data_IF_070031463293
#
_entry.id   IF_070031463293
#
_cell.length_a   1.000
_cell.length_b   1.000
_cell.length_c   1.000
_cell.angle_alpha   90.00
_cell.angle_beta   90.00
_cell.angle_gamma   90.00
#
_symmetry.space_group_name_H-M   'P 1'
#
loop_
_entity.id
_entity.type
_entity.pdbx_description
1 polymer ?
#
# COMPACT_ATOMS: atom_id res chain seq x y z
N UNK A 1 6.33 8.61 -27.57
CA UNK A 1 5.73 8.79 -25.59
C UNK A 1 7.12 9.65 -24.80
N UNK A 2 6.54 10.67 -23.97
CA UNK A 2 6.89 11.64 -23.26
C UNK A 2 7.64 10.44 -21.83
N UNK A 3 8.63 11.00 -21.92
CA UNK A 3 9.57 10.05 -20.95
C UNK A 3 8.90 10.67 -19.54
N UNK A 4 8.48 10.11 -18.81
CA UNK A 4 7.94 10.46 -17.36
C UNK A 4 9.27 11.07 -16.52
N UNK A 5 9.60 11.92 -16.02
CA UNK A 5 10.79 12.01 -15.16
C UNK A 5 10.32 11.94 -14.19
N UNK A 6 10.79 10.58 -13.47
CA UNK A 6 10.59 10.06 -12.69
C UNK A 6 11.68 9.84 -11.73
N UNK A 7 11.76 11.02 -10.50
CA UNK A 7 12.73 10.71 -9.56
C UNK A 7 12.48 9.66 -8.30
N UNK A 8 13.40 8.86 -8.28
CA UNK A 8 13.57 7.80 -7.55
C UNK A 8 13.88 7.95 -6.20
N UNK A 9 13.53 7.98 -4.82
CA UNK A 9 13.88 7.68 -3.93
C UNK A 9 14.23 6.84 -2.95
N UNK A 10 15.04 6.25 -2.93
CA UNK A 10 15.66 4.42 -2.49
C UNK A 10 16.36 4.50 -0.86
N UNK A 11 15.67 4.08 -0.31
CA UNK A 11 16.12 3.77 1.66
C UNK A 11 16.64 2.60 1.82
N UNK A 12 17.43 2.79 2.11
CA UNK A 12 18.22 1.13 2.13
C UNK A 12 18.73 1.31 3.61
N UNK A 13 18.68 -0.23 4.06
CA UNK A 13 19.05 -0.56 5.55
C UNK A 13 18.14 0.37 7.06
N UNK A 14 16.72 -0.01 6.39
CA UNK A 14 16.03 1.51 7.36
C UNK A 14 16.14 0.21 8.31
N UNK A 15 16.10 0.82 9.61
CA UNK A 15 15.93 1.05 11.26
C UNK A 15 14.95 1.55 12.07
N UNK A 16 14.13 2.84 11.35
CA UNK A 16 13.20 3.74 11.93
C UNK A 16 11.75 2.92 10.97
N UNK A 17 10.67 3.21 12.02
CA UNK A 17 9.43 3.39 11.53
C UNK A 17 9.21 3.60 9.90
N UNK A 18 8.86 3.20 9.24
CA UNK A 18 8.94 3.10 7.79
C UNK A 18 8.15 4.69 7.62
N UNK A 19 6.86 4.49 8.60
CA UNK A 19 5.90 6.05 8.33
C UNK A 19 6.58 7.46 8.14
N UNK A 20 7.88 7.61 9.34
CA UNK A 20 8.80 8.30 8.75
C UNK A 20 9.32 8.64 7.29
N UNK A 21 9.74 7.68 6.79
CA UNK A 21 10.19 7.67 5.22
C UNK A 21 9.31 8.19 4.65
N UNK A 22 8.63 7.70 4.44
CA UNK A 22 7.24 7.81 3.77
C UNK A 22 6.30 9.76 4.04
N UNK A 23 6.22 9.53 5.06
CA UNK A 23 5.85 11.13 5.19
C UNK A 23 6.86 12.48 4.45
N UNK A 24 8.07 11.70 4.91
CA UNK A 24 9.03 12.92 4.40
C UNK A 24 9.04 13.09 2.98
N UNK A 25 8.94 11.96 2.01
CA UNK A 25 8.53 11.55 0.41
C UNK A 25 7.37 12.25 0.24
N UNK A 26 6.42 11.81 0.92
CA UNK A 26 5.12 12.71 0.85
C UNK A 26 5.22 14.30 0.79
N UNK A 27 5.91 14.80 1.85
CA UNK A 27 6.26 16.54 2.05
C UNK A 27 7.01 16.63 0.86
N UNK A 28 8.13 16.32 0.42
CA UNK A 28 9.08 16.41 -1.13
C UNK A 28 8.29 16.91 -1.88
N UNK A 29 7.12 15.72 -2.73
CA UNK A 29 6.53 15.63 -3.44
C UNK A 29 5.32 16.77 -3.59
N UNK A 30 5.02 17.03 -2.27
CA UNK A 30 4.22 18.42 -2.18
C UNK A 30 4.98 19.79 -2.32
N UNK A 31 6.07 19.56 -1.89
CA UNK A 31 6.86 20.94 -2.04
C UNK A 31 7.24 20.95 -3.53
N UNK A 32 7.86 19.75 -4.15
CA UNK A 32 8.29 20.06 -5.47
C UNK A 32 6.81 19.63 -6.75
N UNK A 33 5.77 19.96 -6.33
CA UNK A 33 4.70 20.39 -6.77
C UNK A 33 4.69 18.52 -8.06
N UNK A 34 4.51 17.68 -7.72
CA UNK A 34 4.40 16.23 -7.64
C UNK A 34 2.91 16.12 -8.22
N UNK A 35 2.40 15.23 -8.57
CA UNK A 35 0.89 14.60 -8.97
C UNK A 35 0.56 13.51 -8.53
N UNK A 36 1.34 12.76 -8.12
CA UNK A 36 1.32 11.46 -8.28
C UNK A 36 2.90 10.96 -6.72
N UNK A 37 2.83 10.09 -5.42
CA UNK A 37 3.80 9.66 -5.23
C UNK A 37 3.25 7.93 -5.21
N UNK A 38 4.18 6.94 -5.80
CA UNK A 38 4.24 5.86 -5.88
C UNK A 38 4.83 4.91 -4.31
N UNK A 39 4.56 4.42 -3.19
CA UNK A 39 5.15 4.27 -2.41
C UNK A 39 5.08 2.53 -2.25
N UNK A 40 6.49 1.41 -2.34
CA UNK A 40 6.43 0.48 -2.83
C UNK A 40 7.68 -0.34 -2.06
N UNK A 41 7.67 -1.64 -1.71
CA UNK A 41 8.57 -2.66 -1.15
C UNK A 41 10.02 -2.28 -2.01
N UNK A 42 10.81 -2.08 -2.23
CA UNK A 42 12.41 -2.60 -2.59
C UNK A 42 12.50 -3.66 -3.38
N UNK A 43 11.74 -4.38 -3.56
CA UNK A 43 11.25 -5.78 -4.37
C UNK A 43 10.06 -6.35 -4.78
N UNK A 44 10.11 -4.83 -5.03
CA UNK A 44 8.37 -4.72 -6.66
C UNK A 44 9.36 -4.66 -7.40
N UNK A 45 9.32 -5.51 -8.72
CA UNK A 45 9.46 -4.54 -9.84
C UNK A 45 7.78 -4.18 -10.67
N UNK A 46 7.60 -3.41 -11.11
CA UNK A 46 6.60 -3.08 -12.12
C UNK A 46 7.05 -3.43 -13.43
N UNK A 47 6.27 -4.07 -14.12
CA UNK A 47 5.89 -4.76 -15.07
C UNK A 47 5.43 -4.55 -16.15
N UNK A 48 5.23 -3.22 -16.31
CA UNK A 48 3.70 -2.80 -16.70
C UNK A 48 3.78 -1.57 -17.65
N UNK A 49 3.84 -1.67 -18.68
CA UNK A 49 4.72 0.04 -20.15
C UNK A 49 3.09 0.81 -19.71
N UNK A 50 2.51 0.44 -19.45
CA UNK A 50 1.61 1.46 -19.23
C UNK A 50 1.14 1.88 -17.53
N UNK A 51 1.14 1.36 -17.22
CA UNK A 51 1.67 1.56 -15.40
C UNK A 51 0.81 2.89 -15.05
N UNK A 52 1.30 4.27 -15.53
CA UNK A 52 1.53 5.49 -15.54
C UNK A 52 -0.29 5.55 -16.23
N UNK A 53 -0.66 5.44 -17.80
CA UNK A 53 -1.86 5.66 -17.93
C UNK A 53 -3.22 4.94 -17.34
N UNK A 54 -2.65 3.73 -16.41
CA UNK A 54 -3.36 3.12 -15.66
C UNK A 54 -3.81 3.98 -14.40
N UNK A 55 -2.72 4.64 -13.96
CA UNK A 55 -2.87 5.49 -12.70
C UNK A 55 -3.37 6.62 -13.18
N UNK A 56 -3.15 7.44 -14.03
CA UNK A 56 -4.04 8.14 -14.60
C UNK A 56 -5.51 8.24 -14.48
N UNK A 57 -6.23 6.88 -15.30
CA UNK A 57 -7.36 6.48 -15.31
C UNK A 57 -7.83 6.03 -14.01
N UNK A 58 -7.50 5.58 -12.89
CA UNK A 58 -7.60 5.11 -11.56
C UNK A 58 -7.81 6.81 -10.39
N UNK A 59 -7.30 7.45 -10.98
CA UNK A 59 -7.17 9.11 -10.38
C UNK A 59 -8.66 9.89 -10.86
N UNK A 60 -8.93 9.61 -11.98
CA UNK A 60 -10.13 10.31 -11.77
C UNK A 60 -11.16 10.21 -10.73
N UNK A 61 -11.46 8.98 -10.38
CA UNK A 61 -12.20 8.27 -9.31
C UNK A 61 -11.66 8.59 -7.95
N UNK A 62 -10.71 7.91 -7.71
CA UNK A 62 -10.28 7.23 -6.61
C UNK A 62 -8.74 8.19 -6.26
N UNK A 63 -8.53 8.37 -4.56
CA UNK A 63 -7.38 8.82 -4.38
C UNK A 63 -5.79 7.96 -4.08
N UNK A 64 -5.95 7.00 -3.56
CA UNK A 64 -4.94 6.12 -3.18
C UNK A 64 -5.38 4.61 -3.92
N UNK A 65 -4.30 4.27 -5.02
CA UNK A 65 -4.38 2.93 -6.00
C UNK A 65 -3.46 1.82 -5.28
N UNK A 66 -3.95 0.81 -4.97
CA UNK A 66 -3.50 -0.43 -4.82
C UNK A 66 -3.09 -1.73 -5.59
N UNK A 67 -2.60 -2.68 -5.22
CA UNK A 67 -2.44 -3.92 -6.35
C UNK A 67 -3.37 -4.91 -5.78
N UNK A 68 -3.33 -5.19 -4.25
CA UNK A 68 -4.29 -5.88 -3.28
C UNK A 68 -5.03 -5.52 -1.98
N UNK A 69 -5.81 -5.74 -1.68
CA UNK A 69 -7.05 -5.53 -0.80
C UNK A 69 -8.09 -5.65 -0.25
N UNK A 70 -8.86 -5.37 0.37
CA UNK A 70 -9.85 -5.70 0.79
C UNK A 70 -11.38 -4.72 0.45
N UNK A 71 -12.43 -4.93 0.16
CA UNK A 71 -13.88 -4.30 0.04
C UNK A 71 -14.10 -3.74 1.21
N UNK A 72 -14.11 -4.91 2.54
CA UNK A 72 -14.62 -5.00 4.13
C UNK A 72 -13.34 -5.18 4.70
N UNK A 73 -13.80 -4.63 6.03
CA UNK A 73 -12.70 -5.11 6.72
C UNK A 73 -13.58 -5.30 8.39
N UNK A 74 -12.80 -6.30 9.33
CA UNK A 74 -12.94 -6.20 10.79
C UNK A 74 -11.87 -5.96 11.33
N UNK A 75 -11.78 -4.90 12.56
CA UNK A 75 -10.68 -5.29 12.81
C UNK A 75 -10.92 -6.11 14.07
N UNK A 76 -9.72 -6.98 14.01
CA UNK A 76 -9.23 -8.14 15.06
C UNK A 76 -7.49 -8.49 14.49
N UNK A 77 -7.20 -9.36 15.52
CA UNK A 77 -5.81 -10.05 15.59
C UNK A 77 -6.31 -11.53 14.75
N UNK A 78 -5.27 -11.87 13.96
CA UNK A 78 -3.86 -11.29 13.47
C UNK A 78 -4.63 -10.13 12.62
N UNK A 79 -4.06 -8.41 12.98
CA UNK A 79 -3.97 -7.93 12.08
C UNK A 79 -3.30 -7.47 10.85
N UNK A 80 -3.94 -8.47 9.66
CA UNK A 80 -3.29 -8.75 8.43
C UNK A 80 -4.84 -8.57 7.56
N UNK A 81 -4.37 -7.43 6.22
CA UNK A 81 -5.67 -7.04 5.55
C UNK A 81 -6.70 -8.22 5.11
N UNK A 82 -5.66 -9.56 4.49
CA UNK A 82 -6.54 -10.75 4.20
C UNK A 82 -7.31 -11.59 5.38
N UNK A 83 -6.79 -11.38 6.66
CA UNK A 83 -7.27 -12.12 7.60
C UNK A 83 -8.46 -10.95 8.59
N UNK A 84 -8.44 -9.90 8.70
CA UNK A 84 -9.46 -8.78 9.16
C UNK A 84 -10.49 -9.06 7.90
N UNK A 85 -10.48 -9.45 7.20
CA UNK A 85 -11.81 -9.67 5.80
C UNK A 85 -11.89 -11.32 5.71
N UNK A 86 -13.24 -11.19 4.76
CA UNK A 86 -13.32 -12.94 4.57
C UNK A 86 -12.67 -12.88 2.82
N UNK A 87 -12.41 -13.80 2.32
CA UNK A 87 -12.36 -14.26 0.67
C UNK A 87 -12.80 -13.49 -0.29
N UNK A 88 -14.34 -13.69 0.18
CA UNK A 88 -15.17 -12.88 -1.39
C UNK A 88 -15.18 -11.40 -1.20
N UNK A 89 -14.52 -10.98 -0.11
CA UNK A 89 -14.41 -9.30 -0.31
C UNK A 89 -12.85 -8.66 -0.88
N UNK A 90 -11.98 -9.87 -0.92
CA UNK A 90 -10.70 -9.65 -1.52
C UNK A 90 -10.77 -8.92 -3.04
N UNK A 91 -9.80 -8.34 -2.63
CA UNK A 91 -9.79 -7.76 -4.31
C UNK A 91 -7.80 -7.48 -4.80
N UNK A 92 -7.65 -7.58 -6.51
CA UNK A 92 -6.53 -7.35 -7.10
C UNK A 92 -5.83 -9.02 -7.42
N UNK A 93 -4.54 -8.34 -7.56
CA UNK A 93 -3.57 -9.45 -7.83
C UNK A 93 -2.03 -9.18 -7.99
N UNK A 94 -1.31 -10.60 -7.39
CA UNK A 94 0.45 -9.72 -7.31
C UNK A 94 1.09 -11.01 -8.00
N UNK A 95 2.16 -10.67 -9.05
CA UNK A 95 2.57 -11.73 -9.51
C UNK A 95 4.07 -12.31 -8.26
N UNK A 96 4.29 -13.23 -8.16
CA UNK A 96 5.97 -13.67 -7.39
C UNK A 96 6.59 -14.49 -8.32
N UNK A 97 7.89 -14.44 -8.25
CA UNK A 97 8.51 -15.73 -8.92
C UNK A 97 8.54 -17.23 -7.96
N UNK A 98 8.10 -18.51 -9.27
CA UNK A 98 8.24 -19.35 -8.92
C UNK A 98 9.83 -20.15 -8.88
N UNK A 99 10.50 -19.63 -9.92
CA UNK A 99 11.48 -20.19 -10.32
C UNK A 99 12.72 -18.97 -11.12
N UNK A 100 13.67 -19.34 -11.61
CA UNK A 100 14.41 -18.64 -12.11
C UNK A 100 13.47 -17.62 -13.43
N UNK A 101 12.58 -18.74 -13.76
CA UNK A 101 12.12 -18.67 -15.75
C UNK A 101 10.50 -18.45 -15.12
N UNK A 102 9.99 -18.73 -14.21
CA UNK A 102 8.46 -18.82 -13.62
C UNK A 102 7.93 -17.82 -12.78
N UNK A 103 6.78 -17.03 -13.03
CA UNK A 103 5.83 -16.49 -12.49
C UNK A 103 4.73 -17.61 -12.18
N UNK A 104 4.04 -17.00 -10.77
CA UNK A 104 2.67 -16.95 -10.63
C UNK A 104 1.93 -15.80 -10.29
N UNK A 105 0.65 -16.14 -10.11
CA UNK A 105 0.19 -14.87 -10.15
C UNK A 105 -0.93 -15.64 -8.53
N UNK A 106 -0.58 -14.83 -7.72
CA UNK A 106 -1.83 -14.87 -6.58
C UNK A 106 -3.19 -14.06 -7.14
N UNK A 107 -4.47 -14.65 -7.24
CA UNK A 107 -5.11 -13.56 -7.54
C UNK A 107 -6.04 -13.43 -6.13
N UNK A 108 -6.66 -12.47 -5.47
CA UNK A 108 -7.26 -12.36 -4.93
C UNK A 108 -8.16 -12.29 -4.85
N UNK A 109 -9.24 -11.61 -5.98
CA UNK A 109 -10.32 -11.16 -6.52
C UNK A 109 -10.60 -10.29 -7.51
N UNK A 110 -11.91 -9.76 -7.78
CA UNK A 110 -12.13 -9.00 -9.03
C UNK A 110 -11.51 -7.56 -8.34
N UNK A 111 -10.60 -6.95 -9.50
CA UNK A 111 -10.18 -5.79 -10.15
C UNK A 111 -10.50 -4.72 -10.85
N UNK A 112 -10.78 -3.61 -11.33
CA UNK A 112 -10.60 -2.52 -10.11
C UNK A 112 -12.32 -2.65 -8.89
N UNK A 113 -11.25 -2.51 -7.66
CA UNK A 113 -12.90 -2.89 -6.90
C UNK A 113 -12.41 -1.55 -5.59
N UNK A 114 -13.34 -0.62 -5.03
CA UNK A 114 -13.14 0.30 -4.34
C UNK A 114 -13.19 -0.71 -2.80
N UNK A 115 -11.42 -0.21 -2.29
CA UNK A 115 -11.22 -0.96 -0.95
C UNK A 115 -11.60 0.23 0.31
N UNK A 116 -11.68 -1.20 1.46
CA UNK A 116 -11.35 -0.01 2.86
C UNK A 116 -10.18 -0.37 3.21
N UNK A 117 -9.39 -1.17 2.78
CA UNK A 117 -7.59 -1.57 3.00
C UNK A 117 -7.36 -2.12 1.51
N UNK A 118 -6.03 -1.94 1.63
CA UNK A 118 -4.85 -2.05 0.88
C UNK A 118 -3.27 -2.80 1.62
N UNK A 119 -3.01 -3.43 0.43
CA UNK A 119 -1.62 -4.19 1.05
C UNK A 119 -0.47 -2.90 0.52
N UNK A 120 0.57 -2.83 1.28
CA UNK A 120 1.41 -1.83 1.29
C UNK A 120 2.67 -2.59 0.42
N UNK A 121 2.60 -3.43 -0.20
CA UNK A 121 3.72 -3.74 -1.63
C UNK A 121 3.35 -2.77 -2.00
N UNK A 122 2.47 -2.23 -3.03
CA UNK A 122 2.68 -0.96 -3.59
C UNK A 122 1.22 -0.58 -3.18
N UNK A 123 1.54 1.49 -3.52
CA UNK A 123 0.42 2.55 -3.44
C UNK A 123 0.83 3.28 -3.87
N UNK A 124 -0.03 3.98 -4.84
CA UNK A 124 -0.25 5.39 -5.54
C UNK A 124 -0.94 6.08 -5.10
N UNK A 125 -0.51 7.20 -4.48
CA UNK A 125 -0.75 8.28 -3.47
C UNK A 125 -1.19 9.82 -4.15
N UNK A 126 -2.59 10.19 -4.17
CA UNK A 126 -2.39 11.35 -5.49
C UNK A 126 -2.04 12.51 -4.63
N UNK A 127 -1.03 12.93 -4.49
CA UNK A 127 -0.57 14.58 -3.87
C UNK A 127 -1.71 15.16 -3.11
N UNK A 128 -2.81 15.62 -4.46
CA UNK A 128 -3.47 16.54 -3.41
C UNK A 128 -4.11 16.46 -2.46
N UNK A 129 -4.40 14.81 -2.25
CA UNK A 129 -5.26 14.38 -0.85
C UNK A 129 -4.51 14.77 0.54
N UNK A 130 -3.15 15.44 0.40
CA UNK A 130 -1.89 15.58 1.25
C UNK A 130 -2.64 16.71 2.20
N UNK A 131 -3.14 17.57 1.24
CA UNK A 131 -4.06 18.86 1.86
C UNK A 131 -4.62 18.45 3.36
N UNK A 132 -5.03 17.17 3.12
CA UNK A 132 -6.56 16.29 3.96
C UNK A 132 -5.81 16.44 5.25
N UNK A 133 -4.33 16.30 5.93
CA UNK A 133 -3.47 16.07 6.78
C UNK A 133 -3.70 14.84 6.67
N UNK A 134 -3.86 13.72 6.00
CA UNK A 134 -3.51 12.25 5.94
C UNK A 134 -2.08 11.81 5.83
N UNK A 135 -1.27 11.52 6.99
CA UNK A 135 0.06 10.76 7.21
C UNK A 135 -0.04 9.33 7.71
N UNK A 136 1.21 9.10 7.53
CA UNK A 136 1.27 7.32 7.92
C UNK A 136 1.66 7.91 9.57
N UNK A 137 0.75 6.84 10.33
CA UNK A 137 1.70 6.98 11.90
C UNK A 137 3.07 6.71 12.38
N UNK A 138 3.62 7.41 12.87
CA UNK A 138 5.19 7.64 12.97
C UNK A 138 5.15 7.31 14.10
N UNK A 139 4.46 6.61 15.26
CA UNK A 139 4.39 6.28 16.76
C UNK A 139 4.23 4.55 16.57
N UNK A 140 3.79 4.08 15.76
CA UNK A 140 3.73 2.95 15.25
C UNK A 140 5.00 1.89 15.58
N UNK A 141 5.14 0.74 16.94
CA UNK A 141 6.67 0.55 17.37
C UNK A 141 6.65 -0.44 16.49
N UNK A 142 6.79 -0.09 15.19
CA UNK A 142 7.58 -1.49 13.90
C UNK A 142 8.08 -0.82 13.06
N UNK A 143 9.12 -1.16 12.18
CA UNK A 143 9.81 -0.86 10.91
C UNK A 143 8.51 -0.63 10.40
N UNK A 144 8.18 -2.11 9.85
CA UNK A 144 7.79 -1.97 8.26
C UNK A 144 5.88 -2.69 8.73
N UNK A 145 5.44 -3.05 10.02
CA UNK A 145 3.82 -3.42 10.07
C UNK A 145 3.28 -2.46 10.56
N UNK A 146 1.67 -3.17 9.73
CA UNK A 146 0.52 -2.28 10.24
C UNK A 146 0.78 -0.88 9.36
N UNK A 147 1.23 -0.48 8.78
CA UNK A 147 1.65 1.09 8.53
C UNK A 147 0.93 1.12 7.48
N UNK A 148 0.31 0.56 6.84
CA UNK A 148 -0.02 0.67 5.24
C UNK A 148 -2.26 0.05 5.71
N UNK A 149 -2.40 -0.33 6.30
CA UNK A 149 -4.13 -0.75 6.99
C UNK A 149 -4.34 0.17 7.87
N UNK A 150 -2.93 0.93 8.65
CA UNK A 150 -3.66 2.26 9.51
C UNK A 150 -3.45 3.34 8.65
N UNK A 151 -3.06 3.62 7.75
CA UNK A 151 -2.90 4.80 6.39
C UNK A 151 -4.22 4.48 6.09
N UNK A 152 -4.47 3.24 5.43
CA UNK A 152 -5.83 3.03 4.61
C UNK A 152 -7.17 3.18 5.83
N UNK A 153 -7.28 2.92 6.86
CA UNK A 153 -7.78 3.53 7.91
C UNK A 153 -8.26 5.03 8.36
N UNK A 154 -6.87 5.87 8.52
CA UNK A 154 -6.96 7.28 8.39
C UNK A 154 -7.43 7.72 7.21
N UNK A 155 -7.30 7.37 5.92
CA UNK A 155 -7.71 7.60 4.30
C UNK A 155 -9.28 7.60 4.40
N UNK A 156 -9.91 6.21 4.74
CA UNK A 156 -11.18 6.38 5.05
C UNK A 156 -11.72 7.24 6.01
N UNK A 157 -11.27 7.64 7.02
CA UNK A 157 -11.72 8.76 8.09
C UNK A 157 -12.03 10.14 7.10
N UNK A 158 -11.37 10.46 6.26
CA UNK A 158 -10.77 11.44 5.77
C UNK A 158 -11.73 11.20 4.21
N UNK A 159 -12.56 10.24 4.38
CA UNK A 159 -13.17 9.74 3.39
C UNK A 159 -12.43 10.14 1.82
N UNK A 160 -11.09 9.64 1.99
CA UNK A 160 -10.76 8.91 0.82
C UNK A 160 -11.02 8.13 -0.06
N UNK A 161 -10.77 7.37 -1.05
CA UNK A 161 -11.43 6.52 -2.35
C UNK A 161 -10.20 5.78 -2.36
N UNK A 162 -10.20 4.64 -2.22
CA UNK A 162 -9.16 3.45 -2.19
C UNK A 162 -9.90 2.38 -3.26
N UNK A 163 -9.12 2.19 -4.20
CA UNK A 163 -9.12 0.93 -4.82
C UNK A 163 -7.81 0.01 -5.27
N UNK A 164 -8.15 -1.12 -5.63
CA UNK A 164 -7.51 -1.87 -6.16
C UNK A 164 -7.37 -1.54 -7.80
N UNK A 165 -6.24 -1.92 -8.37
CA UNK A 165 -6.09 -1.36 -9.97
C UNK A 165 -5.16 -2.32 -10.64
N UNK A 166 -5.30 -2.68 -12.05
CA UNK A 166 -4.93 -4.13 -12.14
C UNK A 166 -3.39 -3.27 -13.13
N UNK A 167 -3.05 -3.06 -12.21
CA UNK A 167 -1.33 -3.11 -12.38
C UNK A 167 -0.23 -4.21 -12.61
N UNK A 168 0.47 -4.51 -13.56
CA UNK A 168 1.09 -6.21 -13.70
C UNK A 168 2.27 -5.64 -12.77
N UNK A 169 2.63 -6.20 -11.54
CA UNK A 169 3.87 -6.12 -11.08
C UNK A 169 4.34 -7.45 -10.48
N UNK A 170 5.95 -7.73 -10.55
CA UNK A 170 6.62 -8.68 -9.48
C UNK A 170 6.95 -8.38 -8.64
N UNK A 171 6.31 -9.12 -7.20
CA UNK A 171 6.72 -9.30 -5.78
C UNK A 171 7.98 -10.20 -5.81
N UNK A 172 9.17 -10.05 -5.44
CA UNK A 172 10.19 -11.15 -5.04
C UNK A 172 10.03 -12.13 -3.66
N UNK A 173 9.41 -11.37 -2.61
CA UNK A 173 9.25 -11.90 -1.61
C UNK A 173 8.10 -13.02 -1.44
N UNK A 174 7.87 -13.97 -0.63
CA UNK A 174 7.03 -14.56 -0.13
C UNK A 174 6.09 -14.02 0.55
N UNK A 175 5.79 -13.05 0.95
CA UNK A 175 5.34 -12.15 2.34
C UNK A 175 5.97 -12.20 3.58
N UNK A 176 5.00 -12.35 4.46
CA UNK A 176 5.11 -11.96 5.98
C UNK A 176 4.97 -13.87 6.59
N UNK A 177 6.63 -14.40 7.07
CA UNK A 177 6.80 -16.03 7.34
C UNK A 177 6.41 -15.77 8.27
N UNK A 178 6.77 -15.59 9.61
CA UNK A 178 6.43 -15.23 10.79
C UNK A 178 6.44 -14.00 11.82
N UNK A 179 5.41 -13.98 12.78
CA UNK A 179 4.93 -13.04 13.15
C UNK A 179 6.40 -12.50 14.60
N UNK A 180 7.09 -11.81 14.64
CA UNK A 180 8.38 -11.65 15.37
C UNK A 180 7.34 -10.57 16.70
N UNK A 181 8.38 -10.17 17.57
CA UNK A 181 8.22 -9.52 18.65
C UNK A 181 7.74 -7.97 18.00
N UNK A 182 8.35 -7.39 16.70
CA UNK A 182 7.94 -6.08 16.40
C UNK A 182 6.63 -5.97 15.73
N UNK A 183 6.42 -7.29 15.03
CA UNK A 183 4.61 -7.50 14.59
C UNK A 183 3.68 -7.50 15.55
N UNK A 184 3.89 -8.17 16.84
CA UNK A 184 2.96 -8.38 17.82
C UNK A 184 3.22 -6.97 18.60
N UNK A 185 3.72 -6.12 19.03
CA UNK A 185 3.86 -4.77 19.42
C UNK A 185 3.00 -3.81 18.29
N UNK A 186 3.46 -3.68 17.23
CA UNK A 186 2.89 -3.13 16.48
C UNK A 186 1.22 -3.16 16.38
N UNK A 187 0.82 -4.80 16.28
CA UNK A 187 -0.59 -5.04 16.22
C UNK A 187 -0.98 -4.63 17.48
N UNK A 188 -0.58 -5.06 18.47
CA UNK A 188 -1.25 -4.22 19.98
C UNK A 188 -1.64 -2.84 19.87
N UNK A 189 -0.31 -2.34 19.34
CA UNK A 189 -0.67 -0.59 19.30
C UNK A 189 -1.72 -0.33 18.12
N UNK A 190 -2.17 -1.35 17.01
CA UNK A 190 -3.13 -0.81 16.21
C UNK A 190 -4.36 -1.20 16.32
N UNK A 191 -4.39 -2.30 17.23
CA UNK A 191 -6.03 -2.79 17.69
C UNK A 191 -6.08 -1.87 18.69
N UNK A 192 -5.36 -1.36 20.03
CA UNK A 192 -5.11 -0.02 20.94
C UNK A 192 -5.82 0.78 20.29
N UNK A 193 -5.87 0.98 19.26
CA UNK A 193 -5.84 2.88 18.14
C UNK A 193 -7.46 2.27 17.63
N UNK A 194 -7.72 1.58 17.10
CA UNK A 194 -8.85 1.20 16.24
C UNK A 194 -10.04 0.69 16.80
N UNK A 195 -9.63 -0.03 18.07
CA UNK A 195 -10.91 -0.89 18.86
C UNK A 195 -11.71 -0.25 19.87
N UNK A 196 -11.47 0.79 19.93
CA UNK A 196 -12.04 2.12 20.74
C UNK A 196 -13.33 2.62 21.14
#
# INVERSE_FOLDING_TARGET
YESMDLDAVIKTSNKENIGKHYNRVLNMAVDEGYDCVILMHDDVQVDDLGYDAKLKEAFKEYDIVGLAGSTKTEIKSPALWHLMSRQEDWSGAVAHPASENQIFMTNFGPTPARCLVLDGVFMAIKVSILKSEVRFDEDIPAIAHHYDIDFCLQANKHKLKLTTWPIWVIHKSPGLEQQDDSFLASEKYFLDKWTK
#
